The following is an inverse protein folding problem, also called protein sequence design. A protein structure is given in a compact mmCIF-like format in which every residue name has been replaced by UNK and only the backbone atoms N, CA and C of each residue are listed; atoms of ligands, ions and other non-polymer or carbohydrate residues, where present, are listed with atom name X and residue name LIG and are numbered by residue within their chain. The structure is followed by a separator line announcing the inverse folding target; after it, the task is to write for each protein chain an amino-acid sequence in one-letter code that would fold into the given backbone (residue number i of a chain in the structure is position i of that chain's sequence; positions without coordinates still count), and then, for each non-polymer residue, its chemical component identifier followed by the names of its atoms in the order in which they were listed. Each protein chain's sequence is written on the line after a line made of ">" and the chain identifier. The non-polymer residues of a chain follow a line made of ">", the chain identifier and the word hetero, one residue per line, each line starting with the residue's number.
data_IF_359070793493
#
_entry.id   IF_359070793493
#
_cell.length_a   1.000
_cell.length_b   1.000
_cell.length_c   1.000
_cell.angle_alpha   90.00
_cell.angle_beta   90.00
_cell.angle_gamma   90.00
#
_symmetry.space_group_name_H-M   'P 1'
#
loop_
_entity.id
_entity.type
_entity.pdbx_description
1 polymer ?
#
# COMPACT_ATOMS: atom_id res chain seq x y z
N UNK A 1 8.31 -6.19 20.49
CA UNK A 1 7.22 -5.56 19.48
C UNK A 1 7.33 -4.17 19.23
N UNK A 2 8.10 -3.60 18.40
CA UNK A 2 7.80 -2.19 17.66
C UNK A 2 6.59 -1.60 17.62
N UNK A 3 6.16 -0.93 17.99
CA UNK A 3 4.79 0.07 18.34
C UNK A 3 4.08 -0.06 16.91
N UNK A 4 5.22 0.76 15.69
CA UNK A 4 4.58 0.76 14.17
C UNK A 4 4.47 -0.44 13.87
N UNK A 5 4.89 -1.79 14.03
CA UNK A 5 4.34 -3.18 13.26
C UNK A 5 2.74 -3.07 14.30
N UNK A 6 2.66 -2.87 15.49
CA UNK A 6 1.55 -3.04 16.37
C UNK A 6 0.22 -1.94 15.81
N UNK A 7 0.66 -1.09 15.51
CA UNK A 7 -0.55 -0.15 15.24
C UNK A 7 -0.67 -0.45 13.28
N UNK A 8 0.33 -1.06 12.98
CA UNK A 8 -0.16 -1.05 11.39
C UNK A 8 -1.15 -2.25 11.05
N UNK A 9 -0.45 -3.53 12.13
CA UNK A 9 -1.80 -4.40 12.13
C UNK A 9 -2.96 -3.98 12.37
N UNK A 10 -3.16 -3.79 13.94
CA UNK A 10 -4.49 -3.02 14.45
C UNK A 10 -4.80 -2.40 13.08
N UNK A 11 -4.43 -1.58 13.05
CA UNK A 11 -5.08 -0.60 11.62
C UNK A 11 -5.15 -1.57 10.57
N UNK A 12 -4.97 -2.22 9.70
CA UNK A 12 -5.50 -3.13 9.12
C UNK A 12 -6.38 -4.42 9.24
N UNK A 13 -6.51 -5.00 10.76
CA UNK A 13 -7.55 -5.18 11.17
C UNK A 13 -8.91 -4.68 10.97
N UNK A 14 -9.25 -3.28 11.48
CA UNK A 14 -9.99 -2.19 11.29
C UNK A 14 -10.45 -2.19 9.85
N UNK A 15 -9.44 -1.78 8.67
CA UNK A 15 -9.71 -1.52 7.89
C UNK A 15 -10.03 -2.92 6.97
N UNK A 16 -9.99 -4.05 7.43
CA UNK A 16 -10.49 -5.61 6.98
C UNK A 16 -12.49 -5.52 7.18
N UNK A 17 -12.36 -4.69 8.53
CA UNK A 17 -13.94 -4.63 8.83
C UNK A 17 -14.52 -3.29 8.16
N UNK A 18 -13.80 -2.50 7.76
CA UNK A 18 -14.53 -1.30 7.39
C UNK A 18 -14.93 -1.38 5.57
N UNK A 19 -13.32 -1.46 4.83
CA UNK A 19 -12.80 -1.64 3.45
C UNK A 19 -12.28 -2.34 3.03
N UNK A 20 -12.71 -3.83 3.43
CA UNK A 20 -12.30 -5.41 2.81
C UNK A 20 -11.45 -5.07 1.56
N UNK A 21 -11.54 -4.51 0.45
CA UNK A 21 -10.88 -4.56 -0.74
C UNK A 21 -9.96 -3.67 -0.80
N UNK A 22 -9.54 -2.36 -0.18
CA UNK A 22 -8.63 -1.67 0.30
C UNK A 22 -7.63 -2.42 0.70
N UNK A 23 -8.06 -3.40 2.18
CA UNK A 23 -7.60 -4.01 2.77
C UNK A 23 -6.97 -5.09 2.58
N UNK A 24 -6.93 -6.13 1.98
CA UNK A 24 -6.73 -6.79 0.52
C UNK A 24 -5.52 -6.33 0.07
N UNK A 25 -6.12 -4.94 -1.08
CA UNK A 25 -4.72 -4.67 -1.96
C UNK A 25 -3.45 -4.54 -1.31
N UNK A 26 -3.87 -3.62 0.04
CA UNK A 26 -2.62 -2.88 0.62
C UNK A 26 -1.86 -3.94 1.65
N UNK A 27 -2.99 -5.42 1.77
CA UNK A 27 -1.84 -6.37 2.35
C UNK A 27 -1.24 -6.97 1.75
N UNK A 28 -1.78 -6.90 0.35
CA UNK A 28 -0.71 -7.38 -1.28
C UNK A 28 0.41 -6.90 -1.42
N UNK A 29 0.25 -6.00 -1.44
CA UNK A 29 1.56 -4.76 -1.72
C UNK A 29 2.49 -5.13 -0.43
N UNK A 30 1.66 -4.91 0.68
CA UNK A 30 2.97 -5.19 1.91
C UNK A 30 3.65 -6.61 1.69
N UNK A 31 3.30 -7.55 1.02
CA UNK A 31 3.78 -9.21 1.13
C UNK A 31 4.72 -9.12 -0.23
N UNK A 32 4.35 -8.16 -1.54
CA UNK A 32 4.88 -8.23 -2.81
C UNK A 32 6.17 -7.12 -2.80
N UNK A 33 6.41 -6.42 -2.09
CA UNK A 33 7.37 -5.31 -2.20
C UNK A 33 8.39 -5.93 -1.58
N UNK A 34 9.76 -5.65 -2.40
CA UNK A 34 11.11 -5.97 -2.42
C UNK A 34 11.38 -4.60 -1.32
N UNK A 35 11.52 -5.16 0.18
CA UNK A 35 12.22 -4.08 0.72
C UNK A 35 13.40 -3.74 0.77
N UNK A 36 14.38 -4.06 0.81
CA UNK A 36 15.73 -3.81 0.38
C UNK A 36 15.93 -2.92 -0.82
N UNK A 37 14.72 -3.10 -1.79
CA UNK A 37 14.88 -2.24 -3.11
C UNK A 37 14.54 -0.60 -3.21
N UNK A 38 13.70 -0.74 -2.22
CA UNK A 38 12.52 0.54 -1.84
C UNK A 38 13.44 1.82 -1.10
N UNK A 39 13.15 2.87 -1.80
CA UNK A 39 14.25 3.82 -1.20
C UNK A 39 13.70 4.16 0.12
N UNK A 40 12.94 3.65 1.16
CA UNK A 40 12.43 3.79 2.56
C UNK A 40 13.32 2.78 2.96
N UNK A 41 14.73 2.87 3.42
CA UNK A 41 15.57 1.80 3.89
C UNK A 41 14.86 1.41 5.21
N UNK A 42 14.11 1.90 6.34
CA UNK A 42 13.49 1.60 6.96
C UNK A 42 12.42 0.54 7.01
N UNK A 43 12.28 -0.78 7.08
CA UNK A 43 10.95 -1.94 7.21
C UNK A 43 9.82 -1.39 7.70
N UNK A 44 10.07 -0.81 8.59
CA UNK A 44 8.64 -0.09 9.43
C UNK A 44 8.19 0.81 8.85
N UNK A 45 9.10 1.71 8.55
CA UNK A 45 8.89 3.16 8.01
C UNK A 45 8.17 2.82 6.88
N UNK A 46 8.65 1.91 5.50
CA UNK A 46 7.87 1.66 4.45
C UNK A 46 6.58 0.89 4.55
N UNK A 47 6.43 -0.17 5.90
CA UNK A 47 4.91 -0.58 6.46
C UNK A 47 4.04 0.45 6.78
N UNK A 48 4.27 1.15 7.29
CA UNK A 48 3.66 2.27 8.10
C UNK A 48 3.52 3.39 6.59
N UNK A 49 3.98 3.72 5.51
CA UNK A 49 3.53 4.60 4.32
C UNK A 49 2.90 3.77 3.75
N UNK A 50 3.23 2.40 3.72
CA UNK A 50 1.93 1.42 2.57
C UNK A 50 0.82 1.68 3.27
N UNK A 51 0.94 1.20 4.25
CA UNK A 51 -0.86 1.00 5.01
C UNK A 51 -1.10 2.68 4.77
N UNK A 52 -0.66 3.70 5.13
CA UNK A 52 -0.81 4.64 5.58
C UNK A 52 -2.02 4.93 3.71
N UNK A 53 -0.98 5.06 2.85
CA UNK A 53 -2.00 4.42 1.70
C UNK A 53 -3.13 4.22 1.49
N UNK A 54 -3.24 2.89 1.79
CA UNK A 54 -4.16 1.98 1.73
C UNK A 54 -5.36 2.46 2.64
N UNK A 55 -4.92 3.28 3.71
CA UNK A 55 -6.37 4.06 4.75
C UNK A 55 -6.62 5.12 3.18
N UNK A 56 -5.77 5.97 3.37
CA UNK A 56 -5.72 6.87 2.28
C UNK A 56 -6.52 6.89 0.72
N UNK A 57 -6.68 5.17 0.47
CA UNK A 57 -7.37 4.78 -0.55
C UNK A 57 -8.78 4.18 -0.21
N UNK A 58 -8.99 3.82 1.18
CA UNK A 58 -10.25 3.78 1.17
C UNK A 58 -10.76 5.10 1.97
N UNK A 59 -10.45 5.91 2.46
CA UNK A 59 -10.83 7.19 2.82
C UNK A 59 -11.00 8.35 1.91
N UNK A 60 -10.18 8.75 1.07
CA UNK A 60 -9.91 9.89 0.21
C UNK A 60 -10.36 9.81 -1.33
N UNK A 61 -10.85 8.75 -1.83
CA UNK A 61 -11.54 8.42 -3.15
C UNK A 61 -10.66 9.18 -4.07
N UNK A 62 -10.28 9.55 -4.75
CA UNK A 62 -9.69 10.33 -6.28
C UNK A 62 -8.14 10.84 -5.35
N UNK A 63 -8.15 11.31 -4.68
CA UNK A 63 -6.89 11.69 -3.91
C UNK A 63 -5.97 10.56 -3.57
N UNK A 64 -7.02 10.14 -2.40
CA UNK A 64 -6.17 8.17 -2.45
C UNK A 64 -5.55 7.80 -3.33
N UNK A 65 -6.45 7.57 -4.52
CA UNK A 65 -5.90 6.77 -5.87
C UNK A 65 -4.75 7.57 -6.69
N UNK A 66 -4.60 9.27 -6.74
CA UNK A 66 -3.43 9.58 -7.22
C UNK A 66 -2.51 9.30 -6.37
N UNK A 67 -2.13 9.42 -5.12
CA UNK A 67 -1.18 9.03 -4.20
C UNK A 67 -0.60 7.69 -4.56
N UNK A 68 -1.39 6.38 -4.35
CA UNK A 68 -1.43 5.40 -4.83
C UNK A 68 -0.44 4.98 -5.57
N UNK A 69 -0.99 5.66 -7.04
CA UNK A 69 -0.46 5.49 -8.51
C UNK A 69 1.02 5.95 -8.29
N UNK A 70 0.89 7.24 -7.95
CA UNK A 70 2.46 7.77 -7.65
C UNK A 70 3.18 7.07 -6.46
N UNK A 71 2.89 6.29 -5.51
CA UNK A 71 3.91 5.24 -4.77
C UNK A 71 4.45 3.86 -5.34
N UNK A 72 3.27 3.48 -6.50
CA UNK A 72 3.74 2.56 -7.65
C UNK A 72 4.54 2.86 -8.12
N UNK A 73 4.43 3.99 -9.07
CA UNK A 73 5.43 4.38 -9.96
C UNK A 73 6.95 4.52 -9.05
N UNK A 74 7.23 4.81 -7.78
CA UNK A 74 8.32 5.29 -7.38
C UNK A 74 8.70 3.60 -6.84
N UNK A 75 8.01 2.84 -6.37
CA UNK A 75 8.52 1.29 -6.47
C UNK A 75 8.98 0.85 -7.60
N UNK A 76 8.41 1.14 -8.87
CA UNK A 76 8.78 0.47 -9.67
C UNK A 76 10.10 1.21 -10.02
N UNK A 77 10.66 2.17 -10.20
CA UNK A 77 11.73 3.04 -10.43
C UNK A 77 12.41 3.05 -9.23
N UNK A 78 12.26 2.27 -8.08
CA UNK A 78 13.17 1.77 -6.80
C UNK A 78 13.91 0.62 -7.28
N UNK A 79 13.32 -0.70 -7.93
CA UNK A 79 12.73 -1.65 -8.64
C UNK A 79 12.51 -2.71 -7.42
N UNK A 80 11.44 -2.23 -6.41
CA UNK A 80 11.20 -2.73 -5.34
C UNK A 80 9.70 -3.43 -5.92
N UNK A 81 9.36 -2.75 -6.96
CA UNK A 81 8.21 -3.82 -7.71
C UNK A 81 8.61 -3.53 -9.04
N UNK A 82 8.38 -4.81 -10.00
CA UNK A 82 8.19 -5.01 -11.73
C UNK A 82 7.13 -3.79 -12.06
N UNK A 83 7.16 -3.57 -13.61
CA UNK A 83 5.92 -3.12 -14.21
C UNK A 83 4.37 -3.31 -14.51
N UNK A 84 4.35 -4.82 -14.29
CA UNK A 84 3.46 -5.57 -14.20
C UNK A 84 3.03 -5.41 -13.15
N UNK A 85 3.55 -5.92 -11.53
CA UNK A 85 3.08 -5.61 -10.64
C UNK A 85 2.24 -4.63 -10.44
N UNK A 86 3.25 -3.25 -10.64
CA UNK A 86 2.37 -1.84 -10.64
C UNK A 86 1.32 -2.16 -11.29
N UNK A 87 1.33 -2.07 -12.64
CA UNK A 87 -0.10 -2.24 -12.94
C UNK A 87 -1.12 -2.87 -12.63
N UNK A 88 -0.91 -3.71 -12.11
CA UNK A 88 -1.87 -4.79 -11.99
C UNK A 88 -2.87 -4.32 -10.43
N UNK A 89 -1.56 -3.83 -9.52
CA UNK A 89 -1.75 -2.89 -8.15
C UNK A 89 -2.39 -1.44 -8.71
N UNK A 90 -2.42 -1.21 -10.02
CA UNK A 90 -2.95 0.21 -10.08
C UNK A 90 -4.60 -0.05 -10.85
N UNK A 91 -4.53 -0.95 -11.37
CA UNK A 91 -5.95 -1.23 -12.06
C UNK A 91 -6.51 -2.15 -10.84
N UNK A 92 -6.41 -2.88 -9.97
CA UNK A 92 -7.00 -3.19 -8.90
C UNK A 92 -7.79 -2.16 -8.00
N UNK A 93 -6.71 -1.41 -7.80
CA UNK A 93 -7.19 -0.06 -6.81
C UNK A 93 -8.34 1.02 -7.85
N UNK A 94 -8.34 1.41 -9.08
CA UNK A 94 -9.19 1.63 -10.15
C UNK A 94 -10.51 1.06 -9.80
N UNK A 95 -10.43 -0.05 -9.61
CA UNK A 95 -11.95 -1.19 -9.96
C UNK A 95 -12.05 -1.08 -8.25
N UNK A 96 -12.02 -1.03 -7.73
CA UNK A 96 -12.33 -0.70 -6.11
C UNK A 96 -13.07 0.57 -5.86
N UNK A 97 -12.76 1.67 -6.99
CA UNK A 97 -13.07 3.30 -6.76
C UNK A 97 -14.13 3.21 -8.12
N UNK A 98 -14.69 2.69 -8.68
CA UNK A 98 -15.90 2.68 -9.68
C UNK A 98 -16.83 2.31 -8.93
#
# INVERSE_FOLDING_TARGET
>A
MLIEQEVVRRGLLLMKLTHPAEAALTSALLETLDYEKSVLRDPNQLRVMVFTLGKKLSTQGKKGLISWNAWLLQFVKDGALSEEQAADFKRQAEDIRR
#
